data_IF_996291493909
#
_entry.id   IF_996291493909
#
_cell.length_a   1.000
_cell.length_b   1.000
_cell.length_c   1.000
_cell.angle_alpha   90.00
_cell.angle_beta   90.00
_cell.angle_gamma   90.00
#
_symmetry.space_group_name_H-M   'P 1'
#
loop_
_entity.id
_entity.type
_entity.pdbx_description
1 polymer ?
#
# COMPACT_ATOMS: atom_id res chain seq x y z
N UNK A 1 35.61 -19.24 25.27
CA UNK A 1 34.67 -17.95 26.02
C UNK A 1 34.68 -17.27 26.93
N UNK A 2 35.27 -18.02 27.75
CA UNK A 2 35.60 -17.19 28.93
C UNK A 2 37.12 -16.77 29.02
N UNK A 3 38.26 -16.68 28.22
CA UNK A 3 39.69 -15.91 28.48
C UNK A 3 39.31 -14.29 27.54
N UNK A 4 38.15 -14.80 26.58
CA UNK A 4 38.28 -13.74 25.02
C UNK A 4 36.81 -12.44 26.43
N UNK A 5 36.14 -12.80 27.03
CA UNK A 5 35.20 -12.20 28.20
C UNK A 5 35.64 -11.56 28.96
N UNK A 6 36.68 -12.39 29.31
CA UNK A 6 38.04 -11.45 30.53
C UNK A 6 39.15 -10.63 30.40
N UNK A 7 39.12 -10.51 28.75
CA UNK A 7 39.92 -9.85 28.52
C UNK A 7 39.24 -8.58 27.89
N UNK A 8 37.57 -8.32 27.66
CA UNK A 8 37.24 -7.87 27.30
C UNK A 8 36.61 -6.74 28.53
N UNK A 9 36.62 -7.46 29.88
CA UNK A 9 35.91 -6.80 31.05
C UNK A 9 37.62 -5.89 31.66
N UNK A 10 38.29 -7.02 31.37
CA UNK A 10 39.43 -5.79 31.45
C UNK A 10 39.82 -5.20 31.29
N UNK A 11 40.06 -4.62 29.67
CA UNK A 11 40.33 -3.70 28.97
C UNK A 11 38.94 -2.70 28.59
N UNK A 12 37.51 -3.12 29.03
CA UNK A 12 36.62 -2.12 29.61
C UNK A 12 37.29 -1.33 30.48
N UNK A 13 37.18 -2.12 32.10
CA UNK A 13 37.47 -1.28 33.19
C UNK A 13 39.06 -0.50 33.03
N UNK A 14 40.13 -0.56 32.34
CA UNK A 14 41.29 0.28 32.32
C UNK A 14 40.98 1.59 31.26
N UNK A 15 39.76 1.62 30.48
CA UNK A 15 39.51 2.36 29.58
C UNK A 15 38.40 3.73 30.52
N UNK A 16 37.73 2.92 31.51
CA UNK A 16 37.11 3.53 32.42
C UNK A 16 37.71 4.35 33.58
N UNK A 17 38.71 3.58 33.68
CA UNK A 17 39.66 4.00 35.22
C UNK A 17 40.81 5.31 33.94
N UNK A 18 40.72 5.60 32.91
CA UNK A 18 41.44 6.51 32.08
C UNK A 18 40.30 7.41 31.71
N UNK A 19 39.16 7.15 31.61
CA UNK A 19 38.31 8.18 31.32
C UNK A 19 37.94 8.91 32.54
N UNK A 20 37.67 8.53 33.88
CA UNK A 20 37.74 8.78 35.04
C UNK A 20 39.13 9.78 35.77
N UNK A 21 40.25 9.34 34.88
CA UNK A 21 41.54 10.33 35.41
C UNK A 21 41.57 11.49 34.79
N UNK A 22 40.94 11.32 33.31
CA UNK A 22 41.07 12.45 32.12
C UNK A 22 40.05 13.29 33.51
N UNK A 23 38.98 13.16 34.52
CA UNK A 23 37.77 13.98 34.22
C UNK A 23 36.65 14.42 33.23
N UNK A 24 36.77 13.15 32.50
CA UNK A 24 35.80 13.06 31.32
C UNK A 24 34.25 13.26 31.84
N UNK A 25 33.80 12.42 33.16
CA UNK A 25 32.91 12.70 33.39
C UNK A 25 32.11 13.89 34.05
N UNK A 26 33.02 14.63 34.57
CA UNK A 26 32.47 16.07 34.95
C UNK A 26 32.49 17.23 33.45
N UNK A 27 33.03 16.58 32.89
CA UNK A 27 32.38 17.96 31.62
C UNK A 27 30.95 17.75 31.40
N UNK A 28 30.66 19.27 30.92
CA UNK A 28 29.45 19.76 30.28
C UNK A 28 28.53 18.96 29.47
N UNK A 29 29.62 18.55 28.40
CA UNK A 29 29.08 17.66 27.10
C UNK A 29 28.32 16.10 27.49
N UNK A 30 29.35 15.84 28.67
CA UNK A 30 29.12 14.12 29.40
C UNK A 30 27.92 14.05 30.23
N UNK A 31 27.59 15.03 30.89
CA UNK A 31 26.65 15.40 31.87
C UNK A 31 25.43 15.71 31.13
N UNK A 32 25.04 16.74 30.05
CA UNK A 32 23.56 16.48 28.87
C UNK A 32 23.45 15.27 28.25
N UNK A 33 24.39 14.23 27.77
CA UNK A 33 24.60 13.05 27.52
C UNK A 33 23.80 11.97 28.06
N UNK A 34 24.68 12.43 29.90
CA UNK A 34 23.78 11.29 30.57
C UNK A 34 22.61 11.65 30.84
N UNK A 35 22.46 12.51 31.19
CA UNK A 35 21.21 13.77 31.05
C UNK A 35 19.43 13.06 30.13
N UNK A 36 20.29 12.94 29.02
CA UNK A 36 19.27 12.71 27.68
C UNK A 36 19.58 10.35 27.74
N UNK A 37 20.09 10.33 27.97
CA UNK A 37 20.18 8.59 28.22
C UNK A 37 19.05 8.74 29.95
N UNK A 38 19.45 9.22 30.73
CA UNK A 38 18.71 8.95 31.99
C UNK A 38 17.12 9.56 31.38
N UNK A 39 16.70 10.16 30.57
CA UNK A 39 15.18 10.65 30.27
C UNK A 39 14.97 9.38 29.47
N UNK A 40 15.84 8.41 28.21
CA UNK A 40 15.09 7.67 27.61
C UNK A 40 15.48 6.77 27.97
N UNK A 41 16.03 5.99 29.26
CA UNK A 41 15.73 4.84 30.44
C UNK A 41 14.38 5.10 30.65
N UNK A 42 13.93 6.18 31.52
CA UNK A 42 12.56 6.58 32.13
C UNK A 42 11.66 6.14 31.82
N UNK A 43 11.53 6.96 30.12
CA UNK A 43 10.18 6.94 29.37
C UNK A 43 10.38 5.14 29.05
N UNK A 44 11.31 4.39 28.83
CA UNK A 44 11.22 3.32 28.70
C UNK A 44 10.60 2.29 29.74
N UNK A 45 11.36 2.60 31.18
CA UNK A 45 10.39 1.92 31.90
C UNK A 45 9.29 2.52 32.17
N UNK A 46 8.59 3.82 31.95
CA UNK A 46 7.17 4.02 32.03
C UNK A 46 6.56 2.89 31.15
N UNK A 47 6.90 2.82 29.39
CA UNK A 47 6.39 2.34 28.70
C UNK A 47 5.88 0.63 29.34
N UNK A 48 6.88 0.37 29.85
CA UNK A 48 7.47 -1.06 30.36
C UNK A 48 6.35 -1.48 31.18
N UNK A 49 6.23 -0.60 32.52
CA UNK A 49 5.25 -0.59 33.51
C UNK A 49 4.10 -0.39 32.96
N UNK A 50 3.62 0.68 32.04
CA UNK A 50 2.26 0.60 31.65
C UNK A 50 2.07 -0.98 31.01
N UNK A 51 2.77 -1.20 29.93
CA UNK A 51 2.33 -2.72 28.70
C UNK A 51 2.15 -3.74 30.55
N UNK A 52 3.12 -3.99 31.43
CA UNK A 52 3.08 -4.95 32.08
C UNK A 52 1.62 -4.43 33.08
N UNK A 53 0.92 -3.50 33.06
CA UNK A 53 -0.47 -3.13 34.27
C UNK A 53 -1.47 -3.59 32.77
N UNK A 54 -0.97 -2.95 31.65
CA UNK A 54 -2.36 -3.04 30.63
C UNK A 54 -2.00 -3.68 29.78
N UNK A 55 -2.30 -5.35 29.86
CA UNK A 55 -2.29 -6.17 28.72
C UNK A 55 -3.13 -5.93 28.09
N UNK A 56 -2.93 -5.76 26.96
CA UNK A 56 -4.13 -6.25 26.10
C UNK A 56 -4.67 -7.45 25.51
N UNK A 57 -5.90 -8.02 26.04
CA UNK A 57 -6.77 -9.13 26.05
C UNK A 57 -6.39 -9.59 24.46
N UNK A 58 -6.48 -11.09 24.65
CA UNK A 58 -6.85 -11.96 23.09
C UNK A 58 -8.22 -11.40 22.47
N UNK A 59 -9.18 -11.00 23.31
CA UNK A 59 -10.61 -10.36 23.26
C UNK A 59 -10.09 -9.32 22.20
N UNK A 60 -9.60 -7.89 22.79
CA UNK A 60 -9.20 -6.84 22.28
C UNK A 60 -8.36 -6.91 21.11
N UNK A 61 -7.48 -7.53 21.06
CA UNK A 61 -6.48 -8.14 19.92
C UNK A 61 -7.46 -8.42 18.89
N UNK A 62 -8.45 -9.52 19.31
CA UNK A 62 -9.12 -9.86 18.01
C UNK A 62 -9.99 -8.93 17.38
N UNK A 63 -10.61 -7.80 18.61
CA UNK A 63 -11.65 -6.90 18.01
C UNK A 63 -11.26 -6.02 17.27
N UNK A 64 -10.00 -5.48 17.07
CA UNK A 64 -8.80 -4.82 16.67
C UNK A 64 -8.61 -5.36 15.01
N UNK A 65 -8.47 -6.72 15.35
CA UNK A 65 -7.96 -7.31 13.88
C UNK A 65 -9.55 -7.48 13.23
N UNK A 66 -10.57 -7.78 13.91
CA UNK A 66 -11.60 -7.87 12.92
C UNK A 66 -12.21 -6.82 12.00
N UNK A 67 -11.92 -5.41 13.26
CA UNK A 67 -12.07 -3.78 12.37
C UNK A 67 -11.14 -3.98 11.13
N UNK A 68 -9.96 -4.15 11.49
CA UNK A 68 -8.89 -4.10 10.37
C UNK A 68 -9.52 -4.88 8.92
N UNK A 69 -9.69 -5.84 9.13
CA UNK A 69 -10.40 -7.15 8.25
C UNK A 69 -11.19 -6.31 7.25
N UNK A 70 -12.46 -6.31 8.14
CA UNK A 70 -13.70 -5.85 7.87
C UNK A 70 -13.65 -4.24 7.23
N UNK A 71 -12.47 -3.40 7.13
CA UNK A 71 -12.20 -2.46 6.66
C UNK A 71 -12.16 -2.23 5.18
N UNK A 72 -10.70 -3.41 5.46
CA UNK A 72 -10.55 -3.82 4.03
C UNK A 72 -10.94 -5.12 3.16
N UNK A 73 -12.61 -5.34 3.35
CA UNK A 73 -12.91 -6.34 3.15
C UNK A 73 -13.72 -5.48 1.52
N UNK A 74 -13.86 -5.71 0.28
CA UNK A 74 -14.89 -5.46 -0.44
C UNK A 74 -16.48 -5.47 -0.24
N UNK A 75 -16.83 -4.58 -0.81
CA UNK A 75 -18.34 -4.35 -0.15
C UNK A 75 -19.06 -5.28 -0.59
N UNK A 76 -20.42 -5.39 -0.18
CA UNK A 76 -20.77 -6.69 -0.36
C UNK A 76 -21.57 -6.60 -1.79
N UNK A 77 -21.36 -7.15 -3.03
CA UNK A 77 -21.26 -7.38 -4.87
C UNK A 77 -20.18 -6.24 -5.11
N UNK A 78 -19.29 -5.84 -4.26
CA UNK A 78 -18.26 -5.62 -5.29
C UNK A 78 -17.91 -5.86 -6.38
N UNK A 79 -17.80 -5.61 -7.29
CA UNK A 79 -16.80 -6.60 -9.12
C UNK A 79 -15.44 -5.94 -9.33
N UNK A 80 -14.82 -6.71 -9.90
CA UNK A 80 -13.82 -6.43 -10.35
C UNK A 80 -13.52 -6.57 -12.07
N UNK A 81 -13.02 -5.86 -12.94
CA UNK A 81 -13.29 -5.82 -13.83
C UNK A 81 -12.25 -5.81 -14.75
N UNK A 82 -11.89 -6.55 -15.47
CA UNK A 82 -10.83 -7.05 -16.56
C UNK A 82 -11.30 -6.08 -17.60
N UNK A 83 -10.46 -4.70 -17.91
CA UNK A 83 -10.92 -3.85 -18.84
C UNK A 83 -9.51 -3.49 -19.81
N UNK A 84 -9.74 -3.21 -20.98
CA UNK A 84 -9.11 -2.06 -22.16
C UNK A 84 -9.65 -0.65 -21.97
N UNK A 85 -8.73 0.17 -22.09
CA UNK A 85 -8.98 1.55 -22.87
C UNK A 85 -7.87 2.01 -23.66
N UNK A 86 -8.91 3.01 -24.65
CA UNK A 86 -7.78 4.05 -25.24
C UNK A 86 -7.82 5.17 -25.60
N UNK A 87 -7.42 5.82 -24.85
CA UNK A 87 -6.93 7.14 -24.70
C UNK A 87 -6.66 7.93 -25.70
N UNK A 88 -7.33 8.81 -25.83
CA UNK A 88 -7.04 10.40 -26.97
C UNK A 88 -7.99 12.04 -26.44
N UNK A 89 -7.19 12.79 -27.53
CA UNK A 89 -7.18 13.99 -27.02
C UNK A 89 -8.60 14.43 -27.51
N UNK A 90 -9.54 14.07 -28.54
CA UNK A 90 -10.38 14.96 -29.56
C UNK A 90 -11.36 13.69 -29.36
N UNK A 91 -12.82 14.15 -29.11
CA UNK A 91 -13.96 13.39 -29.00
C UNK A 91 -13.85 12.61 -30.55
N UNK A 92 -13.93 13.23 -31.51
CA UNK A 92 -13.95 12.83 -33.19
C UNK A 92 -13.47 11.50 -33.48
N UNK A 93 -11.91 11.65 -32.99
CA UNK A 93 -10.93 11.19 -32.92
C UNK A 93 -11.63 9.27 -31.98
N UNK A 94 -12.18 9.54 -30.83
CA UNK A 94 -12.83 8.23 -29.92
C UNK A 94 -13.77 7.96 -30.80
N UNK A 95 -14.69 8.67 -31.35
CA UNK A 95 -15.97 8.23 -32.20
C UNK A 95 -14.93 7.69 -33.81
N UNK A 96 -14.48 7.72 -34.21
CA UNK A 96 -13.87 7.11 -35.01
C UNK A 96 -13.00 6.00 -34.97
N UNK A 97 -12.90 5.98 -33.86
CA UNK A 97 -11.86 4.51 -33.36
C UNK A 97 -13.15 3.74 -32.50
N UNK A 98 -14.03 3.86 -32.19
CA UNK A 98 -15.33 3.13 -32.12
C UNK A 98 -16.04 2.23 -33.13
N UNK A 99 -15.89 3.26 -34.32
CA UNK A 99 -16.50 3.06 -35.25
C UNK A 99 -15.30 2.14 -36.28
N UNK A 100 -14.63 2.24 -36.45
CA UNK A 100 -13.27 1.07 -36.53
C UNK A 100 -13.53 -0.31 -36.00
N UNK A 101 -13.77 -0.58 -34.13
CA UNK A 101 -13.89 -1.23 -33.59
C UNK A 101 -15.34 -1.89 -33.61
N UNK A 102 -16.55 -1.63 -33.73
CA UNK A 102 -17.54 -1.90 -34.67
C UNK A 102 -17.29 -2.11 -36.02
N UNK A 103 -16.57 -1.92 -36.52
CA UNK A 103 -15.93 -2.96 -37.78
C UNK A 103 -15.39 -4.59 -38.13
N UNK A 104 -15.34 -4.35 -36.76
CA UNK A 104 -13.90 -5.81 -36.80
C UNK A 104 -12.39 -5.27 -36.78
N UNK A 105 -12.25 -4.06 -36.91
CA UNK A 105 -10.80 -3.58 -36.11
C UNK A 105 -10.26 -4.35 -34.63
N UNK A 106 -8.73 -4.68 -34.62
CA UNK A 106 -8.47 -5.11 -33.39
C UNK A 106 -8.44 -3.96 -32.49
N UNK A 107 -8.80 -4.23 -31.27
CA UNK A 107 -8.71 -3.35 -29.85
C UNK A 107 -7.44 -2.78 -29.98
N UNK A 108 -7.05 -4.06 -29.53
CA UNK A 108 -4.86 -3.92 -29.17
C UNK A 108 -4.83 -3.46 -30.11
N UNK A 109 -4.75 -3.66 -30.98
CA UNK A 109 -3.40 -3.18 -32.30
C UNK A 109 -3.75 -1.75 -33.13
N UNK A 110 -5.17 -1.06 -32.55
CA UNK A 110 -5.54 0.26 -32.69
C UNK A 110 -5.25 1.02 -31.35
N UNK A 111 -5.27 0.16 -30.00
CA UNK A 111 -4.86 0.89 -28.58
C UNK A 111 -3.27 1.49 -29.01
N UNK A 112 -2.38 0.40 -29.45
CA UNK A 112 -0.76 0.72 -29.63
C UNK A 112 -0.44 1.50 -30.50
N UNK A 113 -1.16 2.05 -31.68
CA UNK A 113 -1.16 3.05 -32.69
C UNK A 113 -1.70 4.46 -32.07
N UNK A 114 -2.63 4.52 -31.92
CA UNK A 114 -3.41 5.51 -31.49
C UNK A 114 -3.67 5.95 -29.74
N UNK A 115 -3.91 5.40 -28.98
CA UNK A 115 -3.98 5.58 -27.51
C UNK A 115 -2.79 6.27 -27.25
N UNK A 116 -3.11 7.40 -26.48
CA UNK A 116 -1.69 8.41 -25.27
C UNK A 116 -1.92 7.94 -24.20
N UNK A 117 -2.58 6.81 -24.13
CA UNK A 117 -2.15 6.01 -22.29
C UNK A 117 -0.87 5.76 -22.36
N UNK A 118 0.07 6.15 -21.41
CA UNK A 118 1.34 5.61 -22.02
C UNK A 118 1.63 4.47 -20.49
N UNK A 119 0.42 4.22 -20.00
CA UNK A 119 0.45 3.01 -18.81
C UNK A 119 0.37 1.52 -20.13
N UNK A 120 -1.24 1.80 -20.55
CA UNK A 120 -1.65 0.66 -21.37
C UNK A 120 -1.73 0.73 -22.89
N UNK A 121 -1.39 1.64 -23.18
CA UNK A 121 -1.48 1.96 -24.74
C UNK A 121 -0.42 1.00 -25.42
N UNK A 122 0.69 0.90 -25.40
CA UNK A 122 1.88 -0.24 -25.25
C UNK A 122 1.64 -1.79 -25.11
N UNK A 123 0.54 -1.90 -24.47
CA UNK A 123 0.08 -3.01 -23.83
C UNK A 123 -1.40 -3.49 -24.21
N UNK A 124 -1.60 -2.79 -25.79
CA UNK A 124 -2.96 -2.84 -26.70
C UNK A 124 -4.00 -2.25 -25.48
N UNK A 125 -3.60 -1.55 -24.66
CA UNK A 125 -4.95 -1.16 -23.89
C UNK A 125 -5.47 -1.26 -22.49
N UNK A 126 -4.80 -2.92 -22.04
CA UNK A 126 -4.56 -3.90 -20.82
C UNK A 126 -4.19 -3.29 -19.97
N UNK A 127 -5.81 -2.80 -19.03
CA UNK A 127 -5.62 -2.39 -17.71
C UNK A 127 -5.41 -3.48 -16.82
N UNK A 128 -5.61 -4.81 -16.68
CA UNK A 128 -5.86 -5.89 -15.89
C UNK A 128 -7.02 -6.40 -14.87
N UNK A 129 -7.10 -6.56 -14.37
CA UNK A 129 -8.03 -6.59 -13.20
C UNK A 129 -8.26 -5.57 -12.31
N UNK A 130 -9.31 -4.85 -12.27
CA UNK A 130 -9.16 -3.83 -11.04
C UNK A 130 -10.59 -3.66 -10.83
N UNK A 131 -10.49 -3.18 -9.37
CA UNK A 131 -12.06 -2.69 -8.89
C UNK A 131 -12.09 -1.26 -9.50
N UNK A 132 -13.39 -1.07 -9.99
CA UNK A 132 -13.68 0.79 -10.22
C UNK A 132 -13.57 1.84 -9.51
N UNK A 133 -13.07 1.54 -8.12
CA UNK A 133 -13.10 2.65 -7.27
C UNK A 133 -11.48 3.25 -7.62
N UNK A 134 -11.02 2.11 -7.91
CA UNK A 134 -9.13 2.90 -8.46
C UNK A 134 -8.92 3.80 -9.86
N UNK A 135 -10.42 4.22 -10.32
CA UNK A 135 -10.54 4.77 -11.46
C UNK A 135 -10.85 6.43 -11.47
N UNK A 136 -11.19 7.22 -11.87
CA UNK A 136 -11.51 8.42 -12.08
C UNK A 136 -13.62 8.34 -12.42
N UNK A 137 -13.97 9.00 -11.51
CA UNK A 137 -15.69 8.38 -11.61
C UNK A 137 -15.84 8.29 -12.92
N UNK A 138 -16.01 9.28 -13.54
CA UNK A 138 -16.63 9.08 -15.48
C UNK A 138 -16.19 7.93 -16.32
N UNK A 139 -14.87 7.45 -15.99
CA UNK A 139 -14.49 5.99 -16.25
C UNK A 139 -14.84 5.06 -15.40
N UNK A 140 -14.99 4.99 -13.75
CA UNK A 140 -15.58 3.88 -13.33
C UNK A 140 -17.37 3.99 -13.62
N UNK A 141 -17.83 4.85 -13.29
CA UNK A 141 -19.36 4.83 -13.66
C UNK A 141 -19.85 4.47 -15.76
N UNK A 142 -18.67 4.78 -16.09
CA UNK A 142 -18.87 3.80 -17.94
C UNK A 142 -18.75 2.52 -17.63
N UNK A 143 -17.58 2.34 -16.57
CA UNK A 143 -17.05 0.70 -16.67
C UNK A 143 -18.18 -0.07 -16.06
N UNK A 144 -19.14 0.22 -14.83
CA UNK A 144 -19.74 -0.31 -14.22
C UNK A 144 -21.45 -0.62 -15.29
N UNK A 145 -21.55 0.15 -16.24
CA UNK A 145 -22.78 0.16 -16.94
C UNK A 145 -22.03 -0.84 -18.06
N UNK A 146 -21.06 -1.32 -18.40
CA UNK A 146 -20.83 -2.36 -19.72
C UNK A 146 -20.48 -3.98 -18.80
N UNK A 147 -21.31 -4.78 -19.97
CA UNK A 147 -21.07 -5.93 -19.30
C UNK A 147 -19.43 -6.85 -20.43
N UNK A 148 -19.45 -8.16 -19.68
CA UNK A 148 -18.54 -8.61 -20.42
C UNK A 148 -18.46 -8.48 -22.33
N UNK A 149 -17.33 -8.80 -22.32
CA UNK A 149 -17.49 -8.44 -23.99
C UNK A 149 -17.86 -7.35 -24.39
N UNK A 150 -18.56 -6.02 -23.50
CA UNK A 150 -18.99 -4.86 -23.98
C UNK A 150 -17.97 -3.50 -24.72
N UNK A 151 -18.03 -2.86 -25.28
CA UNK A 151 -17.15 -1.48 -25.64
C UNK A 151 -18.51 -0.90 -25.23
N UNK A 152 -17.81 0.31 -24.90
CA UNK A 152 -18.70 1.95 -24.59
C UNK A 152 -19.00 2.23 -26.13
N UNK A 153 -20.29 2.68 -26.20
CA UNK A 153 -21.53 3.05 -26.91
C UNK A 153 -20.75 4.41 -27.95
N UNK A 154 -20.38 4.99 -26.72
CA UNK A 154 -19.84 6.33 -27.09
C UNK A 154 -18.77 6.57 -26.31
N UNK A 155 -17.98 7.75 -27.08
CA UNK A 155 -16.36 8.18 -26.10
C UNK A 155 -17.06 8.72 -24.35
N UNK A 156 -16.39 8.45 -23.50
CA UNK A 156 -16.47 8.56 -22.10
C UNK A 156 -15.02 9.91 -21.80
N UNK A 157 -15.86 10.74 -21.48
CA UNK A 157 -14.64 11.93 -21.16
C UNK A 157 -14.54 12.33 -19.78
N UNK A 158 -13.29 12.11 -19.80
CA UNK A 158 -12.55 12.54 -18.42
C UNK A 158 -11.63 13.79 -18.23
N UNK A 159 -10.82 14.53 -17.33
CA UNK A 159 -9.73 15.38 -17.16
C UNK A 159 -8.47 14.91 -18.16
N UNK A 160 -8.40 13.59 -18.22
CA UNK A 160 -7.23 13.19 -19.35
C UNK A 160 -7.26 12.97 -20.95
N UNK A 161 -9.19 13.30 -21.21
CA UNK A 161 -9.49 13.27 -22.83
C UNK A 161 -10.44 12.38 -22.85
N UNK A 162 -10.63 11.61 -23.85
CA UNK A 162 -12.20 10.83 -24.03
C UNK A 162 -11.05 9.08 -24.47
N UNK A 163 -11.74 8.47 -23.32
CA UNK A 163 -11.69 6.69 -23.39
C UNK A 163 -12.74 6.39 -24.47
N UNK A 164 -12.35 5.40 -24.82
CA UNK A 164 -12.77 3.79 -25.36
C UNK A 164 -12.83 3.26 -24.07
N UNK A 165 -13.88 2.45 -23.79
CA UNK A 165 -13.59 1.32 -23.25
C UNK A 165 -13.84 -0.31 -23.32
N UNK A 166 -13.33 -1.34 -23.06
CA UNK A 166 -14.13 -2.52 -23.60
C UNK A 166 -13.80 -3.55 -22.23
N UNK A 167 -14.84 -3.84 -21.93
CA UNK A 167 -14.64 -4.69 -20.46
C UNK A 167 -14.55 -6.45 -21.19
N UNK A 168 -13.64 -6.84 -20.93
CA UNK A 168 -12.76 -8.50 -21.36
C UNK A 168 -13.85 -8.81 -20.74
N UNK A 169 -13.86 -8.91 -19.39
CA UNK A 169 -14.39 -10.23 -18.02
C UNK A 169 -15.01 -9.18 -16.82
N UNK A 170 -15.56 -9.69 -16.34
CA UNK A 170 -16.06 -9.39 -14.77
C UNK A 170 -16.21 -10.53 -13.66
N UNK A 171 -16.10 -10.40 -12.68
CA UNK A 171 -15.73 -11.22 -12.03
C UNK A 171 -16.27 -10.58 -10.76
N UNK A 172 -17.02 -11.33 -8.97
CA UNK A 172 -16.50 -11.16 -8.02
C UNK A 172 -15.39 -10.49 -7.28
N UNK A 173 -15.37 -9.28 -6.61
CA UNK A 173 -14.21 -8.65 -5.96
C UNK A 173 -13.78 -10.32 -5.00
N UNK A 174 -12.55 -10.26 -5.00
CA UNK A 174 -12.12 -11.38 -3.55
C UNK A 174 -11.80 -10.17 -2.67
N UNK A 175 -11.68 -10.76 -1.83
CA UNK A 175 -11.33 -10.52 -0.04
C UNK A 175 -9.59 -10.68 -0.07
N UNK A 176 -8.86 -9.53 0.12
CA UNK A 176 -7.53 -9.63 0.23
C UNK A 176 -7.17 -10.65 0.96
N UNK A 177 -5.98 -11.72 0.48
CA UNK A 177 -5.23 -12.64 1.42
C UNK A 177 -4.51 -11.82 2.74
N UNK A 178 -5.40 -11.88 3.17
CA UNK A 178 -4.88 -10.83 4.87
C UNK A 178 -4.46 -12.38 5.41
N UNK A 179 -3.33 -11.65 6.67
CA UNK A 179 -2.25 -12.32 7.23
C UNK A 179 -3.40 -12.89 8.62
N UNK A 180 -3.66 -14.29 9.27
CA UNK A 180 -4.41 -14.65 10.22
C UNK A 180 -4.52 -14.00 11.30
N UNK A 181 -5.58 -13.96 12.07
CA UNK A 181 -5.08 -13.78 13.10
C UNK A 181 -3.57 -13.47 14.13
N UNK A 182 -3.86 -15.06 13.98
CA UNK A 182 -2.29 -15.69 14.71
C UNK A 182 -1.24 -15.01 14.32
N UNK A 183 -0.98 -14.51 13.09
CA UNK A 183 0.21 -14.47 12.43
C UNK A 183 0.72 -13.08 12.81
N UNK A 184 -0.55 -11.93 12.95
CA UNK A 184 -0.48 -10.56 12.96
C UNK A 184 -0.44 -10.05 14.82
N UNK A 185 -1.18 -11.08 15.56
CA UNK A 185 -1.34 -10.66 17.43
C UNK A 185 -0.49 -10.12 17.73
N UNK A 186 1.05 -10.57 17.68
CA UNK A 186 2.28 -10.22 18.34
C UNK A 186 2.30 -8.55 17.83
N UNK A 187 2.05 -8.63 16.74
CA UNK A 187 2.24 -6.66 16.58
C UNK A 187 1.20 -6.03 17.07
N UNK A 188 -0.14 -6.53 16.59
CA UNK A 188 -1.45 -5.66 17.46
C UNK A 188 -1.04 -5.52 18.97
N UNK A 189 -0.76 -6.27 19.40
CA UNK A 189 -0.47 -6.24 21.11
C UNK A 189 0.77 -5.35 21.48
N UNK A 190 1.86 -5.39 20.38
CA UNK A 190 3.14 -4.52 20.86
C UNK A 190 2.51 -2.99 20.34
N UNK A 191 1.28 -2.37 19.57
CA UNK A 191 0.48 -0.68 19.23
C UNK A 191 -0.22 -0.38 20.57
#
# INVERSE_FOLDING_TARGET
VDKQLREEVIAREIFMQEAQRRGLQGTPEFRAKMELARQSVLINELFADYQAKNKVTDEEAKAEYDRVVGSQAPAAGAKEYKARHILVEKEDEAKAIIAQLKKGGKFEDIAKKQSKDPGSGAQGGDLGWANPSGYVPEFADALKKLNKGQLSDAPVKSQFGYHIIRVDDVRDAKAPELPSFEQVKPQIVQQ
#
